data_IF_547464532854
#
_entry.id   IF_547464532854
#
_cell.length_a   1.000
_cell.length_b   1.000
_cell.length_c   1.000
_cell.angle_alpha   90.00
_cell.angle_beta   90.00
_cell.angle_gamma   90.00
#
_symmetry.space_group_name_H-M   'P 1'
#
loop_
_entity.id
_entity.type
_entity.pdbx_description
1 polymer ?
#
# COMPACT_ATOMS: atom_id res chain seq x y z
N UNK A 1 1.54 -17.71 -69.85
CA UNK A 1 1.29 -18.41 -68.73
C UNK A 1 1.55 -17.00 -67.50
N UNK A 2 -0.02 -17.42 -66.86
CA UNK A 2 0.81 -16.40 -65.38
C UNK A 2 1.23 -17.62 -64.22
N UNK A 3 2.04 -17.43 -63.46
CA UNK A 3 2.27 -18.31 -62.98
C UNK A 3 1.08 -18.29 -61.55
N UNK A 4 0.11 -19.38 -61.17
CA UNK A 4 -0.93 -19.56 -60.57
C UNK A 4 0.08 -18.77 -58.89
N UNK A 5 -1.10 -18.23 -58.30
CA UNK A 5 -0.74 -17.83 -57.20
C UNK A 5 -0.61 -18.90 -56.06
N UNK A 6 0.32 -19.34 -55.37
CA UNK A 6 0.18 -20.28 -54.83
C UNK A 6 -0.08 -20.66 -53.28
N UNK A 7 -1.46 -20.60 -53.38
CA UNK A 7 -2.50 -20.14 -52.00
C UNK A 7 -2.52 -21.01 -51.12
N UNK A 8 -1.51 -22.03 -50.62
CA UNK A 8 -1.45 -23.12 -49.95
C UNK A 8 -0.33 -22.54 -48.59
N UNK A 9 0.88 -22.01 -48.93
CA UNK A 9 1.71 -21.17 -48.41
C UNK A 9 0.82 -20.30 -47.62
N UNK A 10 -0.23 -19.80 -47.27
CA UNK A 10 -0.55 -18.27 -46.63
C UNK A 10 -1.55 -18.56 -45.78
N UNK A 11 -2.00 -20.42 -45.77
CA UNK A 11 -3.14 -20.69 -45.02
C UNK A 11 -2.59 -21.29 -43.50
N UNK A 12 -1.39 -21.87 -43.39
CA UNK A 12 -0.51 -22.08 -42.32
C UNK A 12 -0.11 -20.84 -41.13
N UNK A 13 -0.15 -19.65 -42.32
CA UNK A 13 0.01 -18.26 -41.65
C UNK A 13 -1.23 -17.60 -41.55
N UNK A 14 -2.29 -17.52 -41.88
CA UNK A 14 -3.53 -17.14 -41.39
C UNK A 14 -3.90 -17.75 -40.15
N UNK A 15 -3.87 -19.32 -40.50
CA UNK A 15 -4.68 -20.08 -39.08
C UNK A 15 -3.77 -19.61 -37.94
N UNK A 16 -2.81 -19.03 -37.38
CA UNK A 16 -1.49 -18.93 -36.22
C UNK A 16 -2.07 -17.83 -36.76
N UNK A 17 -2.34 -16.63 -37.47
CA UNK A 17 -2.58 -14.97 -36.95
C UNK A 17 -4.00 -14.93 -36.50
N UNK A 18 -4.73 -15.99 -36.62
CA UNK A 18 -6.05 -15.75 -36.32
C UNK A 18 -6.35 -16.31 -34.90
N UNK A 19 -5.28 -17.59 -34.15
CA UNK A 19 -5.14 -17.43 -32.88
C UNK A 19 -4.92 -16.87 -32.46
N UNK A 20 -3.73 -16.07 -32.96
CA UNK A 20 -2.99 -15.14 -32.23
C UNK A 20 -4.15 -13.48 -31.71
N UNK A 21 -4.80 -13.29 -32.37
CA UNK A 21 -5.58 -12.36 -32.35
C UNK A 21 -7.07 -12.75 -31.58
N UNK A 22 -6.77 -14.01 -31.37
CA UNK A 22 -8.22 -14.56 -30.35
C UNK A 22 -7.71 -14.66 -29.38
N UNK A 23 -6.08 -15.09 -29.09
CA UNK A 23 -5.64 -15.08 -27.69
C UNK A 23 -5.79 -13.55 -27.57
N UNK A 24 -4.96 -12.59 -28.03
CA UNK A 24 -4.89 -10.96 -28.29
C UNK A 24 -6.40 -10.29 -27.23
N UNK A 25 -7.56 -11.02 -28.05
CA UNK A 25 -8.90 -10.26 -27.45
C UNK A 25 -9.53 -11.17 -26.28
N UNK A 26 -8.85 -12.25 -25.95
CA UNK A 26 -8.97 -13.04 -24.65
C UNK A 26 -7.96 -12.72 -23.36
N UNK A 27 -6.83 -12.06 -23.56
CA UNK A 27 -5.60 -11.79 -22.88
C UNK A 27 -6.05 -10.47 -22.04
N UNK A 28 -6.78 -9.37 -23.38
CA UNK A 28 -7.59 -7.51 -23.48
C UNK A 28 -8.53 -8.37 -21.98
N UNK A 29 -9.61 -9.48 -22.62
CA UNK A 29 -10.86 -9.34 -21.82
C UNK A 29 -10.28 -9.63 -20.17
N UNK A 30 -9.58 -10.72 -20.25
CA UNK A 30 -9.11 -11.29 -18.79
C UNK A 30 -8.51 -9.71 -17.99
N UNK A 31 -7.41 -9.29 -18.54
CA UNK A 31 -7.24 -7.92 -17.93
C UNK A 31 -8.28 -6.96 -17.71
N UNK A 32 -8.97 -6.27 -18.35
CA UNK A 32 -10.62 -5.80 -18.22
C UNK A 32 -11.02 -6.92 -16.77
N UNK A 33 -11.40 -7.73 -16.70
CA UNK A 33 -12.11 -8.80 -15.49
C UNK A 33 -10.80 -8.16 -14.47
N UNK A 34 -10.02 -8.23 -14.37
CA UNK A 34 -8.76 -8.17 -13.03
C UNK A 34 -8.88 -7.06 -12.73
N UNK A 35 -8.69 -6.18 -13.61
CA UNK A 35 -9.03 -4.47 -13.40
C UNK A 35 -10.30 -4.14 -12.92
N UNK A 36 -10.99 -5.10 -13.40
CA UNK A 36 -12.61 -4.52 -12.63
C UNK A 36 -12.97 -5.47 -11.43
N UNK A 37 -12.38 -6.73 -10.98
CA UNK A 37 -12.82 -7.27 -10.12
C UNK A 37 -11.20 -6.41 -9.01
N UNK A 38 -10.56 -5.54 -9.27
CA UNK A 38 -10.11 -4.59 -7.78
C UNK A 38 -8.82 -4.97 -8.24
N UNK A 39 -8.46 -6.68 -8.34
CA UNK A 39 -6.90 -6.74 -7.97
C UNK A 39 -5.45 -5.95 -8.26
N UNK A 40 -6.06 -5.02 -9.06
CA UNK A 40 -4.82 -3.76 -9.54
C UNK A 40 -5.24 -3.02 -9.45
N UNK A 41 -6.20 -2.32 -8.45
CA UNK A 41 -6.54 -1.17 -8.03
C UNK A 41 -6.23 -1.07 -6.62
N UNK A 42 -6.82 0.48 -5.46
CA UNK A 42 -6.94 0.32 -4.21
C UNK A 42 -7.63 -0.41 -3.02
N UNK A 43 -8.10 -1.03 -3.85
CA UNK A 43 -9.14 -2.14 -2.90
C UNK A 43 -8.72 -3.82 -3.35
N UNK A 44 -7.60 -3.93 -4.19
CA UNK A 44 -7.37 -5.26 -3.93
C UNK A 44 -6.59 -5.99 -3.15
N UNK A 45 -6.71 -7.46 -2.86
CA UNK A 45 -6.61 -8.02 -1.80
C UNK A 45 -4.49 -7.59 -1.25
N UNK A 46 -3.60 -6.87 -2.35
CA UNK A 46 -2.30 -6.86 -1.85
C UNK A 46 -2.29 -5.34 -1.97
N UNK A 47 -3.44 -4.37 -1.50
CA UNK A 47 -3.77 -3.02 -2.01
C UNK A 47 -2.91 -2.55 -0.02
N UNK A 48 -2.68 -3.54 0.68
CA UNK A 48 -2.77 -2.99 1.90
C UNK A 48 -1.49 -4.26 2.57
N UNK A 49 -0.56 -3.91 3.44
CA UNK A 49 0.31 -4.67 3.80
C UNK A 49 -0.10 -4.13 5.58
N UNK A 50 0.25 -5.39 6.18
CA UNK A 50 0.08 -5.32 7.56
C UNK A 50 1.57 -6.21 8.01
N UNK A 51 2.26 -4.98 9.43
CA UNK A 51 2.77 -5.44 10.14
C UNK A 51 2.59 -5.40 11.03
N UNK A 52 3.43 -6.18 11.73
CA UNK A 52 3.47 -6.68 13.12
C UNK A 52 4.65 -5.98 14.15
N UNK A 53 4.40 -4.83 15.12
CA UNK A 53 4.75 -3.63 15.93
C UNK A 53 4.98 -4.62 17.20
N UNK A 54 5.52 -5.39 17.28
CA UNK A 54 5.10 -6.42 18.82
C UNK A 54 3.37 -6.91 19.20
N UNK A 55 2.62 -6.42 20.19
CA UNK A 55 1.21 -6.67 19.91
C UNK A 55 0.29 -5.55 19.74
N UNK A 56 0.90 -4.81 18.58
CA UNK A 56 0.27 -4.25 17.20
C UNK A 56 0.35 -4.31 15.62
N UNK A 57 -0.30 -3.94 15.83
CA UNK A 57 -0.94 -4.40 14.11
C UNK A 57 -1.11 -3.08 13.28
N UNK A 58 0.02 -3.07 12.42
CA UNK A 58 -0.41 -1.69 11.40
C UNK A 58 -0.58 -2.17 10.23
N UNK A 59 -1.47 -1.49 9.83
CA UNK A 59 -2.14 -1.98 8.42
C UNK A 59 -1.85 -0.57 7.61
N UNK A 60 -0.82 -0.27 6.33
CA UNK A 60 -0.46 1.03 5.66
C UNK A 60 -0.96 0.29 3.98
N UNK A 61 -1.18 1.35 3.45
CA UNK A 61 -1.54 0.97 1.85
C UNK A 61 0.23 0.33 1.34
N UNK A 62 0.22 -0.56 1.19
CA UNK A 62 0.95 -1.35 -0.07
C UNK A 62 2.08 -0.27 -1.11
N UNK A 63 0.85 0.55 -1.94
CA UNK A 63 1.00 1.33 -2.87
C UNK A 63 -0.04 2.80 -2.51
N UNK A 64 1.24 3.88 -2.40
CA UNK A 64 0.22 5.24 -2.41
C UNK A 64 -0.05 5.97 -3.41
N UNK A 65 -0.64 6.73 -3.46
CA UNK A 65 -0.67 7.54 -4.88
C UNK A 65 -0.24 8.96 -4.24
N UNK A 66 0.65 9.38 -5.45
CA UNK A 66 1.34 11.01 -5.07
C UNK A 66 -0.35 12.06 -5.46
N UNK A 67 -0.12 12.28 -4.14
CA UNK A 67 -1.35 13.73 -3.67
C UNK A 67 -2.98 13.53 -3.40
N UNK A 68 -2.73 11.30 -3.33
CA UNK A 68 -3.80 11.45 -2.47
C UNK A 68 -3.72 11.20 -1.11
N UNK A 69 -4.85 11.26 -0.73
CA UNK A 69 -5.40 11.26 1.00
C UNK A 69 -5.58 9.43 1.20
N UNK A 70 -4.33 8.61 1.88
CA UNK A 70 -4.31 7.63 2.33
C UNK A 70 -4.79 7.68 3.65
N UNK A 71 -4.99 6.11 4.22
CA UNK A 71 -5.67 6.23 5.82
C UNK A 71 -4.49 5.02 6.07
N UNK A 72 -3.24 5.35 7.02
CA UNK A 72 -2.52 4.09 7.78
C UNK A 72 -3.55 3.70 9.33
N UNK A 73 -3.66 2.47 9.17
CA UNK A 73 -4.63 2.35 10.71
C UNK A 73 -3.89 1.54 11.57
N UNK A 74 -3.29 2.24 12.88
CA UNK A 74 -2.69 1.08 13.45
C UNK A 74 -3.54 0.56 14.79
N UNK A 75 -3.44 -0.50 14.95
CA UNK A 75 -4.47 -1.59 15.62
C UNK A 75 -3.74 -1.48 16.77
N UNK A 76 -3.65 -1.28 18.06
CA UNK A 76 -3.28 -1.60 19.53
C UNK A 76 -3.79 -1.96 20.07
N UNK A 77 -3.25 -3.23 21.06
CA UNK A 77 -3.96 -3.91 21.84
C UNK A 77 -3.22 -3.72 23.41
N UNK A 78 -3.27 -2.82 23.60
CA UNK A 78 -2.67 -1.99 25.09
C UNK A 78 -3.21 -2.93 26.04
N UNK A 79 -2.68 -3.34 27.25
CA UNK A 79 -3.23 -3.67 28.40
C UNK A 79 -3.00 -2.26 29.33
N UNK A 80 -2.47 -1.37 28.90
CA UNK A 80 -2.20 0.26 29.82
C UNK A 80 -3.33 1.09 29.60
N UNK A 81 -3.17 1.91 30.26
CA UNK A 81 -4.29 2.94 30.40
C UNK A 81 -3.89 4.11 29.20
N UNK A 82 -2.32 3.90 28.48
CA UNK A 82 -1.86 4.71 27.53
C UNK A 82 -0.78 4.29 26.69
N UNK A 83 -0.48 4.25 25.70
CA UNK A 83 -0.14 3.59 24.16
C UNK A 83 0.62 4.74 23.87
N UNK A 84 1.86 4.63 23.31
CA UNK A 84 2.84 5.28 22.88
C UNK A 84 3.02 5.09 21.22
N UNK A 85 2.97 5.92 20.19
CA UNK A 85 3.44 5.69 18.88
C UNK A 85 4.60 6.38 18.35
N UNK A 86 5.61 5.76 18.12
CA UNK A 86 6.73 6.81 17.43
C UNK A 86 6.30 6.38 16.03
N UNK A 87 6.49 7.65 14.98
CA UNK A 87 6.31 7.68 13.96
C UNK A 87 7.80 8.37 13.59
N UNK A 88 8.71 7.12 12.53
CA UNK A 88 10.10 7.77 12.31
C UNK A 88 10.29 9.15 11.84
N UNK A 89 11.12 9.36 11.87
CA UNK A 89 11.43 10.93 10.96
C UNK A 89 11.39 10.72 9.47
N UNK A 90 11.87 9.43 8.94
CA UNK A 90 11.79 9.63 7.65
C UNK A 90 10.70 9.53 7.19
N UNK A 91 9.34 9.03 7.98
CA UNK A 91 8.33 9.07 7.36
C UNK A 91 7.63 10.56 7.09
N UNK A 92 7.86 11.22 7.72
CA UNK A 92 7.81 12.82 7.62
C UNK A 92 8.55 13.53 6.78
N UNK A 93 9.95 13.03 6.18
CA UNK A 93 10.27 13.36 4.87
C UNK A 93 9.05 13.02 3.42
N UNK A 94 8.34 12.04 3.74
CA UNK A 94 7.79 11.44 2.66
C UNK A 94 5.72 11.98 2.47
N UNK A 95 5.51 11.64 3.84
CA UNK A 95 4.33 11.92 4.17
C UNK A 95 3.79 13.12 5.39
N UNK A 96 2.92 14.06 4.58
CA UNK A 96 2.26 14.68 5.72
C UNK A 96 1.01 14.09 6.31
N UNK A 97 1.08 14.13 7.65
CA UNK A 97 0.18 13.84 8.15
C UNK A 97 -1.21 15.15 8.42
N UNK A 98 -2.08 14.56 7.31
CA UNK A 98 -3.02 15.60 7.48
C UNK A 98 -3.90 15.82 8.83
N UNK A 99 -4.51 14.55 9.56
CA UNK A 99 -5.34 14.28 10.16
C UNK A 99 -4.96 13.37 11.18
N UNK A 100 -5.07 12.99 12.30
CA UNK A 100 -5.25 11.34 13.61
C UNK A 100 -6.55 11.57 14.43
N UNK A 101 -7.12 10.44 13.97
CA UNK A 101 -8.27 9.96 15.09
C UNK A 101 -7.66 8.60 15.46
N UNK A 102 -8.12 8.06 16.92
CA UNK A 102 -8.36 9.81 18.21
C UNK A 102 -7.22 10.63 18.24
N UNK A 103 -7.67 11.97 18.73
CA UNK A 103 -6.59 13.01 19.09
C UNK A 103 -5.93 12.59 20.11
N UNK A 104 -4.42 12.56 19.87
CA UNK A 104 -3.53 12.03 20.59
C UNK A 104 -3.04 13.32 21.71
N UNK A 105 -3.12 12.82 22.46
CA UNK A 105 -2.96 13.25 23.95
C UNK A 105 -1.68 14.47 24.13
N UNK A 106 -0.75 13.84 24.15
CA UNK A 106 0.52 14.40 23.89
C UNK A 106 0.92 14.70 22.39
N UNK A 107 2.14 15.40 21.78
CA UNK A 107 2.94 14.90 20.83
C UNK A 107 4.33 15.59 21.34
N UNK A 108 5.50 14.61 21.01
CA UNK A 108 6.83 14.79 21.38
C UNK A 108 7.75 14.82 20.19
N UNK A 109 8.68 15.69 19.57
CA UNK A 109 9.10 15.99 18.81
C UNK A 109 10.46 15.04 19.04
N UNK A 110 11.19 14.21 18.85
CA UNK A 110 12.49 13.68 19.20
C UNK A 110 13.21 13.42 18.37
N UNK A 111 14.44 12.92 18.28
CA UNK A 111 15.73 12.85 17.47
C UNK A 111 15.17 11.72 16.25
N UNK A 112 14.20 10.62 16.95
CA UNK A 112 13.93 9.41 16.25
C UNK A 112 12.73 9.75 15.34
N UNK A 113 12.33 10.75 15.73
CA UNK A 113 10.62 11.17 15.19
C UNK A 113 9.70 11.76 16.43
N UNK A 114 8.63 11.76 15.53
CA UNK A 114 7.39 12.04 16.15
C UNK A 114 6.43 11.07 17.31
N UNK A 115 6.81 11.28 18.55
CA UNK A 115 6.27 10.43 19.68
C UNK A 115 4.60 10.82 19.68
N UNK A 116 3.74 10.29 19.30
CA UNK A 116 2.03 10.40 19.84
C UNK A 116 1.69 9.46 20.56
N UNK A 117 1.62 10.08 22.06
CA UNK A 117 0.68 9.87 23.14
C UNK A 117 -0.61 9.26 23.50
N UNK A 118 -1.68 8.31 23.21
CA UNK A 118 -2.91 8.18 23.40
C UNK A 118 -3.44 7.37 24.32
N UNK A 119 -4.40 8.03 25.13
CA UNK A 119 -5.69 7.52 25.88
C UNK A 119 -6.11 6.19 25.14
N UNK A 120 -6.28 5.20 26.14
CA UNK A 120 -6.40 3.68 25.92
C UNK A 120 -6.95 3.04 26.92
N UNK A 121 -7.72 2.58 26.89
CA UNK A 121 -8.73 1.41 27.62
C UNK A 121 -8.18 0.20 28.29
N UNK A 122 -7.40 0.24 29.50
CA UNK A 122 -7.14 -0.80 29.78
C UNK A 122 -7.81 -2.25 29.29
N UNK A 123 -7.29 -3.20 28.92
CA UNK A 123 -7.93 -4.55 27.71
C UNK A 123 -8.64 -4.08 26.83
N UNK A 124 -8.42 -2.48 26.46
CA UNK A 124 -9.47 -2.29 24.91
C UNK A 124 -8.89 -2.52 23.44
N UNK A 125 -9.45 -3.26 22.52
CA UNK A 125 -8.69 -2.61 21.09
C UNK A 125 -8.67 -1.27 20.88
N UNK A 126 -7.92 -0.38 20.44
CA UNK A 126 -7.85 1.17 19.77
C UNK A 126 -7.25 0.55 18.55
N UNK A 127 -8.00 1.39 17.61
CA UNK A 127 -7.63 1.90 16.09
C UNK A 127 -7.58 3.09 16.18
N UNK A 128 -6.44 3.54 15.79
CA UNK A 128 -5.97 4.97 15.43
C UNK A 128 -5.41 4.94 14.08
N UNK A 129 -6.23 5.85 13.41
CA UNK A 129 -6.23 6.05 12.59
C UNK A 129 -5.44 7.48 12.01
N UNK A 130 -4.26 7.39 10.92
CA UNK A 130 -3.61 8.39 10.58
C UNK A 130 -3.92 8.82 9.15
N UNK A 131 -4.72 10.09 8.73
CA UNK A 131 -4.77 10.48 7.36
C UNK A 131 -3.45 10.88 7.20
N UNK A 132 -3.00 10.38 5.59
CA UNK A 132 -1.32 10.67 5.47
C UNK A 132 -1.77 11.12 4.17
N UNK A 133 -0.48 12.02 3.75
CA UNK A 133 -0.78 12.38 1.78
C UNK A 133 0.65 12.56 1.64
N UNK A 134 1.10 11.87 0.55
CA UNK A 134 2.82 11.73 -0.02
C UNK A 134 2.57 13.26 -0.55
N UNK A 135 3.81 14.03 0.17
CA UNK A 135 4.35 14.88 -0.70
C UNK A 135 5.24 15.24 -1.69
N UNK A 136 5.81 13.48 -1.97
CA UNK A 136 6.78 13.08 -2.66
C UNK A 136 6.66 12.19 -3.53
N UNK A 137 6.77 11.68 -4.79
CA UNK A 137 6.91 10.73 -5.37
C UNK A 137 8.20 9.89 -5.19
N UNK A 138 8.36 8.60 -4.69
CA UNK A 138 9.49 7.68 -4.28
C UNK A 138 8.79 6.22 -4.16
N UNK A 139 10.13 6.02 -5.58
CA UNK A 139 10.13 4.67 -5.89
C UNK A 139 10.48 3.51 -5.13
N UNK A 140 10.82 3.67 -3.98
CA UNK A 140 11.01 2.89 -3.00
C UNK A 140 11.67 3.32 -0.99
N UNK A 141 11.18 4.06 -0.52
CA UNK A 141 11.65 4.08 0.66
C UNK A 141 11.65 2.95 2.05
N UNK A 142 13.04 3.00 2.54
CA UNK A 142 12.79 2.37 3.85
C UNK A 142 12.01 3.11 4.45
N UNK A 143 11.15 3.39 5.16
CA UNK A 143 10.36 3.14 6.64
C UNK A 143 10.87 2.81 7.46
N UNK A 144 11.53 3.37 8.28
CA UNK A 144 12.29 3.04 9.48
C UNK A 144 11.87 2.51 10.45
N UNK A 145 11.75 1.95 11.51
CA UNK A 145 11.00 0.85 12.14
C UNK A 145 10.13 1.97 12.65
N UNK A 146 9.50 1.74 12.84
CA UNK A 146 8.14 1.95 13.94
C UNK A 146 8.12 1.51 15.41
N UNK A 147 8.15 2.88 16.61
CA UNK A 147 8.31 1.83 18.11
C UNK A 147 7.03 2.08 18.34
N UNK A 148 6.33 1.15 19.14
CA UNK A 148 4.96 1.00 19.99
C UNK A 148 5.18 0.56 21.13
N UNK A 149 5.19 1.33 22.16
CA UNK A 149 5.22 0.87 23.96
C UNK A 149 6.51 0.42 23.72
N UNK A 150 7.69 1.02 22.91
CA UNK A 150 8.95 0.72 23.42
C UNK A 150 9.82 -0.59 21.94
N UNK A 151 8.47 -0.95 21.28
CA UNK A 151 8.84 -2.29 20.85
C UNK A 151 9.23 -1.95 19.32
N UNK A 152 9.55 -2.48 18.50
CA UNK A 152 10.50 -1.86 17.10
C UNK A 152 10.06 -2.78 16.36
N UNK A 153 9.55 -2.46 15.17
CA UNK A 153 9.13 -2.77 13.91
C UNK A 153 9.81 -2.57 12.94
N UNK A 154 9.70 -4.86 12.22
CA UNK A 154 10.75 -4.63 11.06
C UNK A 154 10.48 -3.79 10.70
N UNK A 155 12.12 -3.04 9.65
CA UNK A 155 12.31 -2.40 8.72
C UNK A 155 11.55 -2.64 7.03
N UNK A 156 10.35 -1.58 7.00
CA UNK A 156 9.76 -1.78 5.79
C UNK A 156 9.71 -0.56 4.76
N UNK A 157 9.72 -1.66 3.39
CA UNK A 157 9.76 -0.63 1.96
C UNK A 157 8.77 -0.24 1.85
N UNK A 158 7.92 0.68 1.45
CA UNK A 158 6.89 1.54 0.81
C UNK A 158 7.40 1.92 -0.38
N UNK A 159 6.35 2.06 -1.11
CA UNK A 159 6.20 1.97 -2.92
C UNK A 159 5.52 2.82 -3.17
N UNK A 160 5.47 4.62 -3.58
CA UNK A 160 4.55 6.18 -3.93
C UNK A 160 5.17 5.94 -5.31
N UNK A 161 3.50 5.77 -5.50
CA UNK A 161 3.28 5.62 -7.07
C UNK A 161 3.07 7.30 -8.09
N UNK A 162 3.86 7.80 -9.08
CA UNK A 162 3.70 9.04 -9.34
C UNK A 162 2.43 9.17 -10.48
#
# INVERSE_FOLDING_TARGET
MAPAIDVDTDRDFQERFWIVVRVGWVAMAVLCLVALLGLTGSGGPYSSQTIQAGPVRIDFPAIARWQASDTLTVHVASQSERTTVLIPAAFGDIFTIDSISPQARSVTATPEGELFEFAVKPGGKATIDFSVRPVRPVWRSQLGPFKVDGASSPPTTLTVLP
#
